data_IF_687574728782
#
_entry.id   IF_687574728782
#
_cell.length_a   1.000
_cell.length_b   1.000
_cell.length_c   1.000
_cell.angle_alpha   90.00
_cell.angle_beta   90.00
_cell.angle_gamma   90.00
#
_symmetry.space_group_name_H-M   'P 1'
#
loop_
_entity.id
_entity.type
_entity.pdbx_description
1 polymer ?
#
# COMPACT_ATOMS: atom_id res chain seq x y z
N UNK A 1 9.17 7.20 18.23
CA UNK A 1 8.30 5.98 18.91
C UNK A 1 8.33 4.92 18.69
N UNK A 2 8.47 4.01 17.16
CA UNK A 2 8.60 2.72 16.74
C UNK A 2 9.47 2.01 17.45
N UNK A 3 10.56 2.31 18.20
CA UNK A 3 11.61 1.29 18.57
C UNK A 3 11.19 0.52 20.37
N UNK A 4 10.14 1.20 20.80
CA UNK A 4 9.63 0.80 22.34
C UNK A 4 8.68 0.10 22.25
N UNK A 5 7.88 0.15 21.25
CA UNK A 5 6.73 -1.10 21.56
C UNK A 5 5.59 -0.84 20.00
N UNK A 6 4.82 -1.33 20.63
CA UNK A 6 3.79 -1.65 19.03
C UNK A 6 2.27 -1.22 19.72
N UNK A 7 1.34 -0.98 19.04
CA UNK A 7 0.18 -0.40 19.46
C UNK A 7 -0.77 -1.62 19.47
N UNK A 8 -1.27 -1.68 20.49
CA UNK A 8 -2.27 -2.90 20.82
C UNK A 8 -3.49 -2.86 19.91
N UNK A 9 -3.64 -3.76 19.03
CA UNK A 9 -4.85 -3.40 18.32
C UNK A 9 -5.88 -4.81 19.25
N UNK A 10 -7.41 -4.11 18.93
CA UNK A 10 -8.65 -4.18 19.34
C UNK A 10 -9.07 -5.39 18.52
N UNK A 11 -9.12 -6.36 19.15
CA UNK A 11 -9.51 -7.61 18.00
C UNK A 11 -11.16 -7.45 17.81
N UNK A 12 -11.67 -6.97 18.98
CA UNK A 12 -13.45 -6.79 18.61
C UNK A 12 -13.75 -6.22 18.06
N UNK A 13 -13.06 -4.36 17.85
CA UNK A 13 -13.61 -3.81 16.84
C UNK A 13 -12.75 -3.41 15.32
N UNK A 14 -12.15 -4.21 15.68
CA UNK A 14 -10.40 -4.26 14.53
C UNK A 14 -10.61 -2.72 14.27
N UNK A 15 -9.97 -2.35 15.33
CA UNK A 15 -9.56 -0.34 15.69
C UNK A 15 -8.48 -0.94 16.26
N UNK A 16 -6.92 0.19 15.59
CA UNK A 16 -6.44 0.23 17.05
C UNK A 16 -6.71 0.62 18.22
N UNK A 17 -6.15 0.39 19.02
CA UNK A 17 -6.26 1.00 20.69
C UNK A 17 -5.30 2.54 20.57
N UNK A 18 -5.37 3.48 19.69
CA UNK A 18 -4.54 5.07 18.92
C UNK A 18 -6.08 5.62 18.90
N UNK A 19 -6.36 6.90 19.85
CA UNK A 19 -7.66 7.85 19.83
C UNK A 19 -7.01 8.95 20.05
N UNK A 20 -7.47 9.97 19.33
CA UNK A 20 -7.12 10.87 19.32
C UNK A 20 -8.40 11.95 19.47
N UNK A 21 -8.71 13.02 20.61
CA UNK A 21 -9.58 13.78 20.68
C UNK A 21 -9.16 15.04 20.91
N UNK A 22 -10.43 15.76 20.50
CA UNK A 22 -10.73 17.52 20.61
C UNK A 22 -11.61 18.57 21.13
N UNK A 23 -11.64 19.22 22.04
CA UNK A 23 -12.65 19.55 22.17
C UNK A 23 -12.25 21.44 21.91
N UNK A 24 -13.79 21.90 21.92
CA UNK A 24 -13.45 23.59 21.30
C UNK A 24 -14.86 23.86 22.24
N UNK A 25 -14.69 25.14 23.00
CA UNK A 25 -15.38 25.78 23.57
C UNK A 25 -14.87 27.66 23.14
N UNK A 26 -15.85 28.40 22.92
CA UNK A 26 -15.75 29.49 22.39
C UNK A 26 -16.29 30.13 23.20
N UNK A 27 -17.18 30.47 23.90
CA UNK A 27 -17.22 30.98 25.04
C UNK A 27 -16.61 30.55 26.23
N UNK A 28 -15.51 29.96 26.19
CA UNK A 28 -14.70 29.82 27.60
C UNK A 28 -13.72 30.82 28.30
N UNK A 29 -14.04 31.80 28.87
CA UNK A 29 -13.06 32.47 28.76
C UNK A 29 -12.60 33.67 27.98
N UNK A 30 -11.22 33.86 28.43
CA UNK A 30 -10.80 35.47 27.36
C UNK A 30 -10.99 35.06 26.02
N UNK A 31 -10.19 33.91 25.76
CA UNK A 31 -9.19 33.30 24.52
C UNK A 31 -9.77 31.37 23.87
N UNK A 32 -10.96 31.30 24.41
CA UNK A 32 -11.84 30.38 24.09
C UNK A 32 -10.80 29.05 24.73
N UNK A 33 -11.32 27.58 24.65
CA UNK A 33 -10.97 26.67 24.96
C UNK A 33 -10.68 25.75 23.53
N UNK A 34 -9.67 25.54 23.08
CA UNK A 34 -9.06 24.75 22.46
C UNK A 34 -8.12 23.44 22.50
N UNK A 35 -8.08 22.50 22.84
CA UNK A 35 -6.92 21.36 23.26
C UNK A 35 -7.73 20.20 22.77
N UNK A 36 -6.56 19.03 22.69
CA UNK A 36 -6.50 18.12 22.01
C UNK A 36 -6.13 17.06 23.47
N UNK A 37 -6.67 15.52 23.12
CA UNK A 37 -5.93 14.60 23.88
C UNK A 37 -6.32 12.97 23.17
N UNK A 38 -4.99 12.89 23.61
CA UNK A 38 -4.72 11.50 22.48
C UNK A 38 -4.22 10.59 23.75
N UNK A 39 -5.06 9.59 23.32
CA UNK A 39 -4.64 7.99 24.47
C UNK A 39 -4.48 6.54 23.57
N UNK A 40 -3.03 5.88 23.95
CA UNK A 40 -2.73 4.62 23.03
C UNK A 40 -2.59 3.73 24.32
N UNK A 41 -2.72 2.22 23.90
CA UNK A 41 -2.30 1.18 24.41
C UNK A 41 -1.09 0.50 23.79
N UNK A 42 0.34 0.62 24.30
CA UNK A 42 1.21 0.28 23.96
C UNK A 42 1.78 -1.30 24.58
N UNK A 43 1.69 -2.41 23.74
CA UNK A 43 2.47 -3.49 24.37
C UNK A 43 4.25 -2.91 23.92
N UNK A 44 5.29 -3.98 25.07
CA UNK A 44 6.44 -3.22 24.90
C UNK A 44 6.93 -5.10 24.06
N UNK A 45 8.26 -4.16 23.11
CA UNK A 45 8.84 -5.67 22.67
C UNK A 45 9.20 -6.70 23.32
N UNK A 46 10.18 -5.99 24.16
CA UNK A 46 11.00 -6.21 25.56
C UNK A 46 10.82 -7.43 26.02
N UNK A 47 9.15 -7.32 26.92
CA UNK A 47 9.04 -7.56 27.85
C UNK A 47 7.08 -8.11 27.70
N UNK A 48 7.14 -9.44 27.55
CA UNK A 48 5.81 -9.91 27.79
C UNK A 48 4.63 -9.58 27.88
N UNK A 49 4.51 -9.27 29.02
CA UNK A 49 3.76 -8.94 30.07
C UNK A 49 3.55 -7.51 30.55
N UNK A 50 4.22 -6.37 29.62
CA UNK A 50 4.26 -4.95 30.29
C UNK A 50 3.50 -4.08 28.87
N UNK A 51 2.24 -3.88 29.38
CA UNK A 51 1.31 -2.94 28.60
C UNK A 51 1.68 -1.57 29.52
N UNK A 52 1.49 -0.17 28.16
CA UNK A 52 1.77 1.09 28.98
C UNK A 52 0.58 1.49 28.35
N UNK A 53 -0.19 2.22 29.55
CA UNK A 53 -1.12 3.40 28.91
C UNK A 53 -0.55 4.91 28.62
N UNK A 54 -0.42 5.11 27.41
CA UNK A 54 0.07 6.32 27.33
C UNK A 54 -1.30 7.53 27.01
N UNK A 55 -0.61 8.68 27.22
CA UNK A 55 -1.99 9.88 27.49
C UNK A 55 -1.13 11.10 27.14
N UNK A 56 -1.57 12.19 26.41
CA UNK A 56 -1.12 13.02 26.04
C UNK A 56 -2.20 14.38 25.66
N UNK A 57 -2.25 15.54 26.72
CA UNK A 57 -2.91 16.46 26.18
C UNK A 57 -2.41 17.89 26.39
N UNK A 58 -3.21 18.81 26.16
CA UNK A 58 -2.38 20.20 25.89
C UNK A 58 -3.08 21.12 25.07
N UNK A 59 -3.43 22.59 24.86
CA UNK A 59 -3.88 23.36 23.79
C UNK A 59 -2.86 23.13 22.71
N UNK A 60 -3.96 23.26 21.62
CA UNK A 60 -3.70 22.87 20.08
C UNK A 60 -2.84 24.08 19.66
N UNK A 61 -1.17 24.39 19.05
CA UNK A 61 -0.53 25.01 18.49
C UNK A 61 0.13 26.02 20.07
N UNK A 62 0.10 25.04 21.02
CA UNK A 62 1.06 25.55 22.05
C UNK A 62 2.24 24.85 22.33
N UNK A 63 2.87 24.03 21.61
CA UNK A 63 3.74 23.01 21.80
C UNK A 63 3.65 21.65 22.29
N UNK A 64 3.99 21.38 23.17
CA UNK A 64 4.26 19.66 22.95
C UNK A 64 2.98 18.62 24.15
N UNK A 65 2.40 19.68 25.03
CA UNK A 65 1.36 19.30 25.86
C UNK A 65 2.26 18.88 26.82
N UNK A 66 1.57 18.31 28.05
CA UNK A 66 1.89 17.05 28.98
C UNK A 66 1.37 15.97 28.60
N UNK A 67 2.27 14.65 29.22
CA UNK A 67 2.22 13.19 28.97
C UNK A 67 1.93 12.50 30.32
N UNK A 68 1.57 11.70 30.16
CA UNK A 68 1.51 10.59 31.55
C UNK A 68 1.86 9.15 30.49
N UNK A 69 2.55 8.45 31.22
CA UNK A 69 3.15 6.40 30.89
C UNK A 69 2.64 5.93 31.96
N UNK A 70 1.59 5.06 31.90
CA UNK A 70 1.42 4.12 33.57
C UNK A 70 1.43 2.84 32.58
N UNK A 71 1.88 2.21 33.79
CA UNK A 71 2.29 0.52 33.32
C UNK A 71 1.21 -0.08 33.70
N UNK A 72 1.36 -1.24 33.12
CA UNK A 72 0.00 -2.50 33.65
C UNK A 72 0.91 -3.64 33.25
N UNK A 73 0.47 -4.62 34.09
CA UNK A 73 0.35 -6.29 34.31
C UNK A 73 -0.19 -6.66 33.31
N UNK A 74 -1.50 -6.59 33.14
CA UNK A 74 -2.54 -7.21 31.88
C UNK A 74 -2.87 -6.06 31.26
N UNK A 75 -3.18 -6.65 30.01
CA UNK A 75 -3.80 -6.18 29.06
C UNK A 75 -5.06 -5.79 29.51
N UNK A 76 -5.72 -6.50 29.93
CA UNK A 76 -7.21 -6.55 30.44
C UNK A 76 -7.87 -4.74 32.23
N UNK A 77 -6.29 -5.26 32.27
CA UNK A 77 -6.45 -3.69 33.38
C UNK A 77 -6.31 -2.51 32.67
N UNK A 78 -5.33 -2.55 31.40
CA UNK A 78 -4.93 -1.34 30.82
C UNK A 78 -6.39 -1.12 30.04
N UNK A 79 -6.90 -1.82 29.23
CA UNK A 79 -7.91 -1.88 28.53
C UNK A 79 -8.99 -1.66 29.35
N UNK A 80 -9.39 -2.21 30.66
CA UNK A 80 -10.34 -1.14 31.59
C UNK A 80 -10.36 0.39 31.95
N UNK A 81 -8.83 0.81 32.14
CA UNK A 81 -8.50 1.99 32.55
C UNK A 81 -8.61 2.70 30.91
N UNK A 82 -8.40 2.51 30.09
CA UNK A 82 -8.49 3.25 28.94
C UNK A 82 -9.96 3.22 28.36
N UNK A 83 -10.67 2.13 29.05
CA UNK A 83 -12.80 2.64 28.34
C UNK A 83 -13.25 3.22 28.97
N UNK A 84 -12.37 3.31 30.51
CA UNK A 84 -12.48 4.40 31.68
C UNK A 84 -12.34 5.89 31.21
N UNK A 85 -11.26 6.04 31.00
CA UNK A 85 -10.65 7.62 30.56
C UNK A 85 -11.19 7.58 29.32
N UNK A 86 -11.74 7.02 28.20
CA UNK A 86 -12.02 7.66 27.11
C UNK A 86 -13.80 7.93 27.60
N UNK A 87 -14.71 7.47 28.49
CA UNK A 87 -15.64 7.51 29.03
C UNK A 87 -16.09 8.57 29.65
N UNK A 88 -14.95 9.01 30.26
CA UNK A 88 -14.44 10.40 31.16
C UNK A 88 -14.81 11.04 30.35
N UNK A 89 -13.76 11.11 29.22
CA UNK A 89 -13.28 12.44 28.72
C UNK A 89 -14.54 12.46 27.66
N UNK A 90 -15.31 11.67 26.65
CA UNK A 90 -16.07 11.76 25.68
C UNK A 90 -17.73 11.68 26.17
N UNK A 91 -18.17 10.95 27.25
CA UNK A 91 -19.31 10.44 28.08
C UNK A 91 -19.33 9.16 27.00
N UNK A 92 -19.10 8.93 26.12
CA UNK A 92 -19.30 7.45 25.05
C UNK A 92 -19.13 6.32 25.48
N UNK A 93 -19.23 4.78 25.52
CA UNK A 93 -18.49 3.76 25.58
C UNK A 93 -17.34 3.77 24.81
N UNK A 94 -16.33 2.82 24.86
CA UNK A 94 -15.40 2.71 23.80
C UNK A 94 -15.98 1.91 22.72
N UNK A 95 -17.05 0.59 23.65
CA UNK A 95 -17.40 -0.37 22.81
C UNK A 95 -18.57 0.35 21.74
N UNK A 96 -18.69 1.59 21.60
CA UNK A 96 -19.96 2.31 20.59
C UNK A 96 -19.64 3.19 20.11
N UNK A 97 -17.84 3.62 19.58
CA UNK A 97 -17.89 4.49 18.78
C UNK A 97 -18.26 4.66 17.62
N UNK A 98 -18.96 4.04 16.73
CA UNK A 98 -19.69 3.74 15.06
C UNK A 98 -21.30 4.99 15.82
N UNK A 99 -21.82 4.74 17.06
CA UNK A 99 -22.75 5.88 17.79
C UNK A 99 -22.14 6.83 18.42
N UNK A 100 -21.20 7.28 18.33
CA UNK A 100 -20.32 8.58 18.84
C UNK A 100 -21.47 9.86 18.71
N UNK A 101 -22.22 9.97 19.97
CA UNK A 101 -22.77 10.97 20.14
C UNK A 101 -21.98 12.46 20.85
N UNK A 102 -21.81 13.72 20.36
CA UNK A 102 -20.78 14.69 20.58
C UNK A 102 -21.59 15.51 21.90
N UNK A 103 -21.40 14.98 23.03
CA UNK A 103 -21.79 15.90 24.56
C UNK A 103 -21.12 17.02 24.72
N UNK A 104 -22.28 18.40 25.11
CA UNK A 104 -21.22 19.92 24.97
C UNK A 104 -20.67 19.48 26.71
N UNK A 105 -19.77 20.04 26.06
CA UNK A 105 -18.53 20.31 26.91
C UNK A 105 -17.33 19.35 27.30
N UNK A 106 -17.46 18.14 26.58
CA UNK A 106 -16.83 16.72 26.29
C UNK A 106 -15.94 16.75 25.10
N UNK A 107 -14.89 15.97 24.76
CA UNK A 107 -13.85 15.40 23.80
C UNK A 107 -14.43 15.15 22.76
N UNK A 108 -14.52 14.98 21.25
CA UNK A 108 -15.04 14.87 20.38
C UNK A 108 -14.20 13.86 19.63
N UNK A 109 -14.30 12.69 19.18
CA UNK A 109 -13.93 11.97 18.70
C UNK A 109 -13.39 12.28 17.46
N UNK A 110 -12.21 12.57 16.91
CA UNK A 110 -11.02 12.34 15.65
C UNK A 110 -11.07 11.24 15.16
N UNK A 111 -11.96 10.66 13.60
CA UNK A 111 -11.83 10.11 12.79
C UNK A 111 -10.19 9.65 12.34
N UNK A 112 -9.79 8.92 12.48
CA UNK A 112 -8.37 9.30 11.61
C UNK A 112 -8.35 8.84 9.80
N UNK A 113 -9.97 8.95 9.61
CA UNK A 113 -9.85 9.03 8.12
C UNK A 113 -9.53 10.99 7.96
N UNK A 114 -8.05 11.05 7.45
CA UNK A 114 -7.90 11.88 6.53
C UNK A 114 -8.86 12.12 5.71
N UNK A 115 -9.30 13.33 5.71
CA UNK A 115 -10.58 13.28 4.93
C UNK A 115 -9.93 13.90 3.62
N UNK A 116 -9.97 12.91 2.42
CA UNK A 116 -9.27 12.98 0.73
C UNK A 116 -9.28 14.71 0.83
N UNK A 117 -8.65 15.12 0.10
CA UNK A 117 -8.52 16.80 0.06
C UNK A 117 -9.35 16.58 -1.36
N UNK A 118 -9.52 15.40 -2.27
CA UNK A 118 -9.77 15.25 -3.29
C UNK A 118 -11.47 15.26 -3.08
N UNK A 119 -12.09 16.67 -3.21
CA UNK A 119 -13.75 16.68 -3.10
C UNK A 119 -14.57 16.22 -4.51
N UNK A 120 -13.70 15.93 -5.59
CA UNK A 120 -14.03 15.14 -7.11
C UNK A 120 -14.30 13.52 -6.95
N UNK A 121 -15.77 13.23 -7.12
CA UNK A 121 -15.94 12.00 -7.22
C UNK A 121 -15.01 11.62 -8.61
N UNK A 122 -15.13 11.92 -9.23
CA UNK A 122 -14.27 11.62 -10.51
C UNK A 122 -13.39 10.89 -10.32
N UNK A 123 -12.43 11.92 -10.03
CA UNK A 123 -10.79 11.54 -9.39
C UNK A 123 -11.06 10.52 -8.70
N UNK A 124 -11.73 10.70 -7.52
CA UNK A 124 -11.82 9.45 -6.88
C UNK A 124 -11.84 8.06 -6.88
N UNK A 125 -12.76 8.23 -7.85
CA UNK A 125 -13.28 6.63 -8.71
C UNK A 125 -12.38 6.50 -9.95
N UNK A 126 -11.55 7.39 -10.64
CA UNK A 126 -10.62 6.76 -11.41
C UNK A 126 -9.35 6.12 -10.21
N UNK A 127 -8.59 6.64 -9.08
CA UNK A 127 -7.70 6.48 -8.17
C UNK A 127 -8.17 5.42 -7.49
N UNK A 128 -9.56 5.11 -7.45
CA UNK A 128 -9.91 3.51 -6.88
C UNK A 128 -9.50 2.49 -7.68
N UNK A 129 -10.27 3.23 -8.92
CA UNK A 129 -10.49 1.75 -10.01
C UNK A 129 -8.97 1.87 -10.79
N UNK A 130 -7.78 2.76 -10.77
CA UNK A 130 -6.30 2.48 -11.16
C UNK A 130 -5.32 1.82 -9.99
N UNK A 131 -5.51 2.87 -8.80
CA UNK A 131 -4.59 1.44 -7.44
C UNK A 131 -4.97 0.51 -7.27
N UNK A 132 -6.47 -0.06 -7.93
CA UNK A 132 -7.07 -1.70 -7.43
C UNK A 132 -6.10 -2.85 -7.59
N UNK A 133 -5.46 -3.00 -6.37
CA UNK A 133 -4.70 -4.35 -6.06
C UNK A 133 -5.00 -5.64 -6.67
N UNK A 134 -6.58 -6.02 -6.79
CA UNK A 134 -6.69 -6.77 -7.14
C UNK A 134 -7.19 -7.01 -8.64
N UNK A 135 -7.03 -5.86 -9.26
CA UNK A 135 -6.93 -5.56 -10.98
C UNK A 135 -5.47 -5.99 -11.51
N UNK A 136 -4.87 -5.48 -11.17
CA UNK A 136 -3.42 -5.04 -10.85
C UNK A 136 -2.76 -6.70 -11.11
N UNK A 137 -3.15 -7.67 -9.69
CA UNK A 137 -2.95 -8.79 -9.57
C UNK A 137 -3.49 -9.36 -10.98
N UNK A 138 -4.85 -9.70 -11.57
CA UNK A 138 -5.11 -10.70 -12.25
C UNK A 138 -4.52 -9.69 -13.71
N UNK A 139 -3.75 -8.96 -13.84
CA UNK A 139 -3.22 -8.32 -15.26
C UNK A 139 -1.79 -8.87 -15.74
N UNK A 140 -1.21 -8.92 -13.73
CA UNK A 140 -0.05 -9.72 -13.88
C UNK A 140 -0.06 -11.24 -14.23
N UNK A 141 -1.09 -11.63 -13.88
CA UNK A 141 -1.36 -13.08 -14.17
C UNK A 141 -1.57 -13.14 -15.71
N UNK A 142 -2.01 -12.50 -16.11
CA UNK A 142 -2.61 -12.28 -17.93
C UNK A 142 -1.28 -12.49 -18.52
N UNK A 143 -0.10 -11.68 -18.44
CA UNK A 143 1.04 -11.47 -18.30
C UNK A 143 1.79 -12.72 -18.70
N UNK A 144 1.95 -13.78 -17.83
CA UNK A 144 2.04 -14.80 -17.56
C UNK A 144 3.79 -14.54 -17.30
N UNK A 145 4.09 -13.19 -16.33
CA UNK A 145 5.35 -13.74 -15.79
C UNK A 145 5.19 -14.18 -14.11
N UNK A 146 6.09 -14.95 -14.59
CA UNK A 146 6.69 -15.62 -12.96
C UNK A 146 7.32 -14.38 -12.12
N UNK A 147 6.12 -14.04 -11.53
CA UNK A 147 6.20 -13.01 -10.36
C UNK A 147 7.24 -13.53 -9.28
N UNK A 148 7.37 -14.74 -8.73
CA UNK A 148 8.20 -15.30 -7.82
C UNK A 148 9.36 -14.86 -8.14
N UNK A 149 10.53 -15.19 -9.31
CA UNK A 149 11.49 -15.39 -9.54
C UNK A 149 12.06 -13.42 -10.41
N UNK A 150 10.88 -12.93 -10.70
CA UNK A 150 10.95 -11.25 -11.23
C UNK A 150 9.05 -10.59 -10.75
N UNK A 151 10.10 -10.02 -9.40
CA UNK A 151 9.16 -9.32 -8.76
C UNK A 151 9.01 -7.66 -9.95
N UNK A 152 8.11 -7.47 -9.87
CA UNK A 152 7.34 -6.48 -10.96
C UNK A 152 8.44 -5.33 -10.52
N UNK A 153 7.96 -4.93 -9.57
CA UNK A 153 8.60 -3.94 -8.31
C UNK A 153 10.25 -3.50 -8.65
N UNK A 154 10.94 -4.90 -9.01
CA UNK A 154 12.64 -4.96 -9.34
C UNK A 154 12.54 -4.94 -10.70
N UNK A 155 11.79 -4.67 -11.85
CA UNK A 155 12.14 -4.55 -13.05
C UNK A 155 12.45 -3.59 -13.60
N UNK A 156 13.88 -3.53 -13.80
CA UNK A 156 14.43 -1.91 -14.54
C UNK A 156 14.51 -1.84 -16.18
N UNK A 157 13.83 -0.36 -16.28
CA UNK A 157 13.13 0.13 -17.20
C UNK A 157 14.97 -0.42 -18.51
N UNK A 158 16.03 -0.52 -18.08
CA UNK A 158 17.16 -0.52 -19.26
C UNK A 158 17.24 -2.59 -19.75
N UNK A 159 16.52 -3.04 -18.89
CA UNK A 159 16.39 -4.76 -18.74
C UNK A 159 15.18 -4.79 -20.07
N UNK A 160 14.11 -4.23 -20.01
CA UNK A 160 12.84 -4.12 -20.26
C UNK A 160 13.18 -3.41 -22.03
N UNK A 161 14.35 -2.83 -22.26
CA UNK A 161 14.36 -1.63 -23.27
C UNK A 161 15.50 -2.96 -24.26
N UNK A 162 16.44 -3.72 -23.35
CA UNK A 162 17.17 -4.55 -23.87
C UNK A 162 16.09 -6.25 -24.87
N UNK A 163 15.13 -6.14 -24.01
CA UNK A 163 14.26 -7.33 -24.62
C UNK A 163 13.67 -6.72 -25.79
N UNK A 164 13.32 -5.53 -25.79
CA UNK A 164 12.44 -4.52 -26.77
C UNK A 164 13.48 -4.82 -28.14
N UNK A 165 14.86 -4.28 -28.05
CA UNK A 165 15.75 -4.07 -28.54
C UNK A 165 15.61 -5.58 -29.70
N UNK A 166 15.56 -7.06 -28.81
CA UNK A 166 15.85 -8.16 -29.13
C UNK A 166 15.16 -8.68 -30.21
N UNK A 167 13.88 -7.86 -29.45
CA UNK A 167 12.80 -8.64 -30.40
C UNK A 167 12.73 -7.73 -31.76
N UNK A 168 13.00 -6.17 -31.76
CA UNK A 168 13.65 -6.01 -33.19
C UNK A 168 14.26 -6.39 -34.24
N UNK A 169 14.94 -7.10 -33.55
CA UNK A 169 16.40 -7.54 -34.19
C UNK A 169 15.46 -8.76 -34.55
N UNK A 170 14.86 -9.48 -33.91
CA UNK A 170 14.24 -11.02 -34.05
C UNK A 170 13.10 -10.81 -35.18
N UNK A 171 12.41 -9.35 -35.29
CA UNK A 171 11.33 -8.78 -36.83
C UNK A 171 12.07 -8.69 -37.57
N UNK A 172 13.33 -8.18 -37.79
CA UNK A 172 14.70 -7.89 -38.85
C UNK A 172 14.77 -9.01 -39.44
N UNK A 173 15.51 -9.85 -38.65
CA UNK A 173 15.77 -11.74 -38.88
C UNK A 173 14.50 -12.13 -39.52
N UNK A 174 13.35 -12.17 -38.90
CA UNK A 174 12.07 -12.93 -39.60
C UNK A 174 11.46 -12.29 -40.74
N UNK A 175 11.64 -10.87 -41.43
CA UNK A 175 11.48 -10.07 -42.67
C UNK A 175 12.66 -10.78 -43.15
N UNK A 176 13.89 -10.94 -43.17
CA UNK A 176 14.78 -11.15 -43.78
C UNK A 176 14.54 -12.38 -44.19
N UNK A 177 13.86 -13.22 -43.56
CA UNK A 177 14.09 -14.94 -43.74
C UNK A 177 12.94 -15.26 -44.50
N UNK A 178 11.80 -14.54 -44.27
CA UNK A 178 11.26 -14.53 -45.65
C UNK A 178 11.58 -14.51 -47.10
N UNK A 179 12.24 -13.01 -46.92
CA UNK A 179 12.85 -13.00 -48.36
C UNK A 179 14.15 -13.75 -49.18
N UNK A 180 14.35 -14.19 -47.80
CA UNK A 180 15.65 -15.97 -47.97
C UNK A 180 14.41 -17.43 -48.22
N UNK A 181 13.70 -17.37 -47.69
CA UNK A 181 12.68 -18.14 -47.94
C UNK A 181 12.23 -19.00 -49.67
N UNK A 182 12.77 -17.66 -50.50
CA UNK A 182 12.88 -17.60 -51.84
C UNK A 182 13.91 -18.50 -51.92
N UNK A 183 15.41 -18.53 -51.80
CA UNK A 183 16.64 -19.04 -52.02
C UNK A 183 16.89 -20.35 -51.30
N UNK A 184 17.07 -20.44 -50.13
CA UNK A 184 17.65 -21.81 -49.93
C UNK A 184 17.32 -22.67 -48.12
N UNK A 185 16.98 -23.29 -48.12
CA UNK A 185 16.98 -23.81 -46.80
C UNK A 185 18.46 -23.24 -45.88
N UNK A 186 18.44 -23.31 -45.16
CA UNK A 186 19.46 -23.21 -43.77
C UNK A 186 19.68 -22.10 -42.76
N UNK A 187 19.36 -22.57 -41.50
CA UNK A 187 19.60 -22.29 -40.24
C UNK A 187 19.30 -20.83 -39.89
N UNK A 188 18.15 -21.43 -38.61
CA UNK A 188 17.66 -20.78 -37.71
C UNK A 188 18.21 -20.21 -36.30
N UNK A 189 18.67 -19.22 -36.46
CA UNK A 189 19.49 -18.23 -35.33
C UNK A 189 18.48 -18.96 -33.62
N UNK A 190 19.06 -19.59 -33.38
CA UNK A 190 19.35 -20.22 -31.92
C UNK A 190 19.26 -19.15 -30.38
N UNK A 191 20.54 -17.83 -30.71
CA UNK A 191 20.91 -17.54 -30.08
C UNK A 191 19.70 -16.36 -29.78
N UNK A 192 19.24 -15.87 -30.51
CA UNK A 192 18.61 -14.11 -30.34
C UNK A 192 17.59 -15.01 -29.85
N UNK A 193 16.82 -15.82 -29.91
CA UNK A 193 15.52 -16.55 -28.97
C UNK A 193 16.07 -16.89 -27.55
N UNK A 194 17.01 -17.42 -27.32
CA UNK A 194 17.49 -17.38 -25.52
C UNK A 194 17.94 -16.01 -25.04
N UNK A 195 18.21 -15.39 -25.80
CA UNK A 195 18.62 -13.79 -25.16
C UNK A 195 17.00 -13.86 -24.96
N UNK A 196 16.36 -13.53 -25.44
CA UNK A 196 14.63 -12.72 -25.11
C UNK A 196 14.25 -13.24 -23.86
N UNK A 197 14.23 -14.61 -23.85
CA UNK A 197 13.83 -15.66 -22.76
C UNK A 197 14.26 -15.33 -21.54
N UNK A 198 15.81 -15.25 -21.26
CA UNK A 198 16.61 -15.21 -20.53
C UNK A 198 16.41 -13.49 -19.92
N UNK A 199 16.06 -12.27 -20.53
CA UNK A 199 15.65 -11.21 -19.76
C UNK A 199 13.67 -11.31 -19.37
N UNK A 200 13.18 -12.23 -19.72
CA UNK A 200 11.94 -12.05 -18.89
C UNK A 200 11.35 -13.43 -18.90
N UNK A 201 11.21 -13.91 -17.52
CA UNK A 201 10.79 -15.44 -17.06
C UNK A 201 9.43 -15.44 -17.18
N UNK A 202 8.99 -16.63 -17.60
CA UNK A 202 7.60 -16.47 -18.09
C UNK A 202 6.91 -18.11 -17.72
N UNK A 203 6.12 -17.64 -16.98
CA UNK A 203 5.67 -18.87 -16.24
C UNK A 203 4.84 -20.04 -17.22
N UNK A 204 4.75 -21.38 -16.88
CA UNK A 204 3.93 -22.36 -17.20
C UNK A 204 4.76 -23.41 -18.37
N UNK A 205 6.16 -23.06 -19.06
CA UNK A 205 6.81 -23.98 -19.47
C UNK A 205 7.68 -24.70 -18.82
N UNK A 206 7.25 -25.01 -17.33
CA UNK A 206 8.39 -25.98 -16.84
C UNK A 206 8.20 -27.23 -17.09
N UNK A 207 6.75 -27.92 -17.84
CA UNK A 207 7.07 -29.16 -18.74
C UNK A 207 7.02 -29.01 -20.01
N UNK A 208 6.53 -27.96 -20.60
CA UNK A 208 6.06 -27.50 -22.41
C UNK A 208 7.35 -27.02 -22.82
N UNK A 209 7.60 -27.28 -24.05
CA UNK A 209 8.38 -26.19 -25.11
C UNK A 209 7.65 -24.59 -25.10
N UNK A 210 9.11 -23.95 -25.12
CA UNK A 210 8.70 -22.43 -25.42
C UNK A 210 8.34 -22.41 -26.23
N UNK A 211 7.37 -22.02 -27.18
CA UNK A 211 6.64 -21.48 -28.34
C UNK A 211 7.43 -20.49 -29.16
N UNK A 212 7.89 -21.17 -30.19
CA UNK A 212 9.17 -20.36 -31.15
C UNK A 212 8.35 -19.31 -31.72
N UNK A 213 9.01 -17.81 -31.53
CA UNK A 213 8.18 -16.67 -32.11
C UNK A 213 9.19 -16.55 -33.85
N UNK A 214 8.46 -17.31 -34.79
CA UNK A 214 8.64 -17.40 -36.27
C UNK A 214 8.05 -16.78 -37.03
N UNK A 215 6.60 -16.04 -37.07
CA UNK A 215 5.89 -15.07 -37.23
C UNK A 215 5.57 -13.25 -37.07
N UNK A 216 5.61 -12.53 -37.61
CA UNK A 216 5.46 -11.18 -37.26
C UNK A 216 4.66 -10.83 -36.20
N UNK A 217 3.14 -11.60 -36.30
CA UNK A 217 2.35 -11.68 -35.47
C UNK A 217 2.72 -12.25 -33.80
N UNK A 218 3.50 -13.19 -34.07
CA UNK A 218 4.10 -13.59 -32.52
C UNK A 218 4.93 -12.34 -32.11
N UNK A 219 6.02 -11.74 -32.93
CA UNK A 219 6.39 -10.67 -32.55
C UNK A 219 5.27 -9.03 -32.00
N UNK A 220 4.95 -8.90 -32.56
CA UNK A 220 3.67 -8.21 -32.70
C UNK A 220 2.79 -8.33 -30.71
N UNK A 221 2.46 -9.65 -30.77
CA UNK A 221 2.37 -10.12 -29.27
C UNK A 221 3.46 -9.94 -28.01
N UNK A 222 4.45 -10.10 -28.11
CA UNK A 222 5.36 -10.25 -27.86
C UNK A 222 5.66 -8.39 -27.40
N UNK A 223 5.80 -7.77 -28.24
CA UNK A 223 5.59 -5.90 -27.84
C UNK A 223 4.60 -5.70 -27.08
N UNK A 224 3.55 -6.11 -27.40
CA UNK A 224 2.30 -5.52 -26.44
C UNK A 224 2.50 -5.75 -25.04
N UNK A 225 2.88 -7.41 -25.05
CA UNK A 225 2.94 -8.21 -23.65
C UNK A 225 4.37 -6.90 -22.89
N UNK A 226 5.07 -6.73 -23.96
CA UNK A 226 6.08 -5.94 -22.92
C UNK A 226 6.12 -4.44 -22.59
N UNK A 227 4.98 -4.14 -23.13
CA UNK A 227 4.35 -2.96 -23.18
C UNK A 227 3.62 -2.75 -21.90
N UNK A 228 2.36 -3.50 -22.01
CA UNK A 228 1.80 -4.40 -20.55
C UNK A 228 2.81 -3.89 -19.06
N UNK A 229 3.32 -4.59 -19.04
CA UNK A 229 4.68 -4.98 -18.41
C UNK A 229 5.63 -3.95 -18.02
N UNK A 230 5.58 -2.98 -19.11
CA UNK A 230 6.25 -1.47 -18.69
C UNK A 230 5.06 -0.41 -17.81
N UNK A 231 4.38 -0.62 -18.44
CA UNK A 231 2.65 -0.04 -17.34
C UNK A 231 2.64 -0.39 -16.07
N UNK A 232 2.53 -1.99 -16.25
CA UNK A 232 2.37 -2.37 -15.30
C UNK A 232 3.14 -2.66 -13.83
N UNK A 233 4.61 -2.25 -14.36
CA UNK A 233 5.95 -1.88 -13.38
C UNK A 233 5.48 -0.36 -12.66
N UNK A 234 5.06 0.38 -13.72
CA UNK A 234 4.70 1.92 -13.26
C UNK A 234 3.38 2.17 -12.39
N UNK A 235 2.80 1.40 -12.66
CA UNK A 235 1.25 1.20 -11.50
C UNK A 235 1.93 0.66 -10.37
N UNK A 236 2.57 -0.31 -10.22
CA UNK A 236 3.29 -0.75 -9.11
C UNK A 236 3.78 0.02 -7.82
N UNK A 237 5.13 0.63 -8.89
CA UNK A 237 5.95 2.09 -7.86
C UNK A 237 4.78 2.76 -7.36
N UNK A 238 4.02 3.05 -7.85
CA UNK A 238 3.02 4.38 -7.78
C UNK A 238 1.39 4.03 -6.41
N UNK A 239 1.74 2.26 -6.38
CA UNK A 239 0.56 1.94 -5.48
C UNK A 239 1.90 1.68 -4.39
N UNK A 240 2.85 1.22 -4.31
CA UNK A 240 3.69 1.14 -3.07
C UNK A 240 3.96 2.91 -2.69
N UNK A 241 4.24 3.36 -2.94
CA UNK A 241 4.56 4.54 -2.85
C UNK A 241 3.32 5.06 -1.98
N UNK A 242 1.94 4.88 -3.14
CA UNK A 242 0.43 5.30 -1.77
C UNK A 242 0.54 4.58 -0.76
N UNK A 243 1.18 3.36 -0.48
CA UNK A 243 1.00 2.63 1.05
C UNK A 243 1.59 3.27 1.51
N UNK A 244 3.47 3.71 1.13
CA UNK A 244 4.60 3.75 2.30
C UNK A 244 3.70 5.40 2.94
N UNK A 245 2.82 6.03 1.80
CA UNK A 245 2.64 7.37 2.61
C UNK A 245 0.67 7.47 3.30
N UNK A 246 0.46 6.13 3.74
CA UNK A 246 -1.01 6.17 4.18
C UNK A 246 -1.35 6.88 5.35
N UNK A 247 0.24 6.95 6.06
CA UNK A 247 -0.22 7.50 7.28
C UNK A 247 0.39 9.18 7.49
N UNK A 248 0.35 9.61 6.16
CA UNK A 248 0.62 11.22 6.25
C UNK A 248 -0.52 12.09 5.06
N UNK A 249 -0.58 10.89 4.31
CA UNK A 249 -1.51 11.54 3.61
C UNK A 249 -2.80 10.86 2.95
N UNK A 250 -4.57 10.70 2.99
CA UNK A 250 -5.14 10.14 2.56
C UNK A 250 -4.45 9.29 0.81
N UNK A 251 -4.40 8.06 1.05
CA UNK A 251 -4.70 7.65 -0.41
C UNK A 251 -5.38 7.87 -0.88
#
# INVERSE_FOLDING_TARGET
MSETGDIVWDTEKNESHDVRLTVTDVDYGLIGLYNFYRMQIIKRKTKTYLYLLFTRWGRIGDGDGQHQLTPYSSLEECRAEFCTIFRDKTGNPWKNTDQFEKKPKKYTLINEQIPSKLQSIAYKNFFETFLNGQIIRENINKANLDVEWMPVSQLKPESLQRAHDILVQLAANIEQKDKLKLIIQQTISDEAQTSSVDIIPLQGYAAEKIPMIDTLQAVKIQEQKLTDIFELELSYKILLVAQANLNQISP
#
